data_IF_142773187130
#
_entry.id   IF_142773187130
#
_cell.length_a   1.000
_cell.length_b   1.000
_cell.length_c   1.000
_cell.angle_alpha   90.00
_cell.angle_beta   90.00
_cell.angle_gamma   90.00
#
_symmetry.space_group_name_H-M   'P 1'
#
loop_
_entity.id
_entity.type
_entity.pdbx_description
1 polymer ?
#
# COMPACT_ATOMS: atom_id res chain seq x y z
N UNK A 1 -7.29 -11.22 8.62
CA UNK A 1 -6.54 -11.56 7.15
C UNK A 1 -5.52 -12.37 6.79
N UNK A 2 -5.30 -13.06 5.53
CA UNK A 2 -4.45 -14.50 5.72
C UNK A 2 -3.20 -14.03 5.41
N UNK A 3 -1.90 -13.59 5.48
CA UNK A 3 -1.12 -12.70 5.04
C UNK A 3 -0.10 -13.52 4.48
N UNK A 4 -0.85 -13.82 3.22
CA UNK A 4 -0.79 -14.35 2.05
C UNK A 4 1.17 -14.29 1.47
N UNK A 5 1.19 -13.06 1.56
CA UNK A 5 2.13 -12.13 1.04
C UNK A 5 3.89 -12.56 2.17
N UNK A 6 3.25 -13.13 3.17
CA UNK A 6 4.38 -13.53 3.94
C UNK A 6 5.40 -14.62 3.20
N UNK A 7 4.51 -15.69 2.57
CA UNK A 7 4.74 -17.30 2.27
C UNK A 7 5.47 -16.65 0.29
N UNK A 8 5.18 -15.81 0.09
CA UNK A 8 5.25 -15.18 -1.63
C UNK A 8 6.90 -14.85 -1.82
N UNK A 9 7.63 -15.91 -2.51
CA UNK A 9 9.12 -16.37 -3.11
C UNK A 9 9.45 -15.02 -3.60
N UNK A 10 8.34 -14.51 -4.86
CA UNK A 10 8.59 -13.50 -4.91
C UNK A 10 9.06 -12.02 -4.23
N UNK A 11 8.67 -11.50 -3.11
CA UNK A 11 9.01 -10.43 -2.79
C UNK A 11 9.97 -10.59 -1.22
N UNK A 12 10.79 -9.66 -1.95
CA UNK A 12 11.74 -9.50 -0.76
C UNK A 12 11.30 -9.08 1.06
N UNK A 13 11.94 -9.61 1.43
CA UNK A 13 12.30 -9.23 3.32
C UNK A 13 11.34 -8.03 3.07
N UNK A 14 11.95 -6.85 2.44
CA UNK A 14 11.70 -5.42 2.76
C UNK A 14 10.15 -5.02 2.48
N UNK A 15 9.35 -6.01 1.36
CA UNK A 15 8.55 -5.64 0.84
C UNK A 15 7.22 -6.52 2.13
N UNK A 16 8.20 -7.64 2.70
CA UNK A 16 6.78 -8.45 3.11
C UNK A 16 6.85 -7.21 4.72
N UNK A 17 7.83 -6.88 4.79
CA UNK A 17 7.74 -6.10 6.23
C UNK A 17 6.35 -5.09 6.01
N UNK A 18 6.86 -4.05 5.13
CA UNK A 18 6.09 -3.35 4.38
C UNK A 18 4.64 -3.29 4.81
N UNK A 19 4.24 -4.47 3.81
CA UNK A 19 2.84 -4.90 4.08
C UNK A 19 2.72 -5.24 5.05
N UNK A 20 3.29 -6.48 5.99
CA UNK A 20 3.26 -6.30 7.79
C UNK A 20 2.40 -4.80 8.62
N UNK A 21 3.57 -4.03 8.27
CA UNK A 21 3.23 -2.65 9.07
C UNK A 21 2.28 -1.92 8.36
N UNK A 22 1.67 -1.78 7.14
CA UNK A 22 0.31 -1.34 6.95
C UNK A 22 -1.20 -2.03 7.18
N UNK A 23 -0.36 -3.63 7.53
CA UNK A 23 -1.76 -4.51 8.04
C UNK A 23 -2.02 -4.12 9.42
N UNK A 24 -0.92 -3.98 10.30
CA UNK A 24 -0.91 -3.35 11.42
C UNK A 24 -1.20 -1.96 11.47
N UNK A 25 -1.20 -0.90 11.37
CA UNK A 25 -1.19 0.55 11.43
C UNK A 25 -1.97 1.50 10.03
N UNK A 26 -2.68 0.42 8.92
CA UNK A 26 -3.26 0.96 8.09
C UNK A 26 -2.36 1.58 6.88
N UNK A 27 -2.83 1.77 5.54
CA UNK A 27 -1.98 2.29 4.36
C UNK A 27 -2.21 4.13 4.68
N UNK A 28 -1.06 4.58 4.93
CA UNK A 28 -0.20 5.74 4.81
C UNK A 28 -1.20 6.78 4.01
N UNK A 29 -1.78 7.40 4.29
CA UNK A 29 -3.11 8.41 3.44
C UNK A 29 -2.11 8.84 2.24
N UNK A 30 -0.95 9.04 1.93
CA UNK A 30 -0.11 9.30 0.83
C UNK A 30 -0.56 8.59 -0.23
N UNK A 31 -0.49 7.46 0.34
CA UNK A 31 -0.66 6.28 -1.14
C UNK A 31 -1.87 6.09 -1.36
N UNK A 32 -3.21 6.73 -0.53
CA UNK A 32 -4.29 6.96 -0.84
C UNK A 32 -4.60 8.19 -1.47
N UNK A 33 -3.71 9.11 -1.80
CA UNK A 33 -4.38 10.42 -2.58
C UNK A 33 -4.03 10.59 -3.88
N UNK A 34 -4.21 10.04 -4.88
CA UNK A 34 -4.03 9.89 -5.91
C UNK A 34 -5.43 9.67 -6.80
N UNK A 35 -6.51 10.69 -5.49
CA UNK A 35 -7.73 11.25 -6.10
C UNK A 35 -8.10 12.60 -6.54
N UNK A 36 -7.09 13.04 -6.39
CA UNK A 36 -7.46 14.85 -7.20
C UNK A 36 -6.37 15.02 -7.75
N UNK A 37 -6.06 14.31 -9.26
CA UNK A 37 -5.29 14.83 -10.21
C UNK A 37 -6.24 15.32 -11.26
N UNK A 38 -7.53 14.11 -11.15
CA UNK A 38 -9.13 14.71 -12.00
C UNK A 38 -9.63 16.25 -12.10
N UNK A 39 -9.45 16.78 -10.91
CA UNK A 39 -10.39 17.51 -10.48
C UNK A 39 -9.42 18.68 -10.92
N UNK A 40 -8.40 18.97 -11.20
CA UNK A 40 -7.85 20.30 -12.15
C UNK A 40 -7.48 20.30 -13.39
N UNK A 41 -8.10 19.86 -14.27
CA UNK A 41 -8.33 19.68 -15.78
C UNK A 41 -9.44 20.09 -16.46
N UNK A 42 -10.29 20.97 -15.28
CA UNK A 42 -11.45 21.59 -16.09
C UNK A 42 -11.63 23.07 -15.18
N UNK A 43 -10.81 23.89 -16.37
CA UNK A 43 -11.36 24.81 -16.22
C UNK A 43 -10.47 25.53 -17.39
#
# INVERSE_FOLDING_TARGET
MSKEYMNDGSLSEKWKYRFNFYDQHGFPGFWGQHQNIKQHLKH
#
